data_IF_997223392649
#
_entry.id   IF_997223392649
#
_cell.length_a   1.000
_cell.length_b   1.000
_cell.length_c   1.000
_cell.angle_alpha   90.00
_cell.angle_beta   90.00
_cell.angle_gamma   90.00
#
_symmetry.space_group_name_H-M   'P 1'
#
loop_
_entity.id
_entity.type
_entity.pdbx_description
1 polymer ?
#
# COMPACT_ATOMS: atom_id res chain seq x y z
N UNK A 1 18.08 -17.72 5.54
CA UNK A 1 17.71 -16.45 3.93
C UNK A 1 17.39 -15.58 4.81
N UNK A 2 18.36 -14.41 4.30
CA UNK A 2 17.79 -12.34 4.42
C UNK A 2 16.60 -12.59 4.04
N UNK A 3 15.94 -11.91 4.59
CA UNK A 3 14.49 -11.29 4.19
C UNK A 3 14.35 -10.16 4.59
N UNK A 4 13.61 -8.85 3.87
CA UNK A 4 13.48 -7.40 4.09
C UNK A 4 11.92 -7.10 3.61
N UNK A 5 11.50 -6.83 4.62
CA UNK A 5 9.81 -5.88 4.28
C UNK A 5 10.18 -4.21 3.99
N UNK A 6 9.76 -4.07 2.59
CA UNK A 6 9.89 -2.82 2.35
C UNK A 6 8.36 -2.11 2.21
N UNK A 7 8.41 -0.84 2.45
CA UNK A 7 7.24 -0.08 2.63
C UNK A 7 7.18 1.01 1.37
N UNK A 8 6.12 0.96 0.84
CA UNK A 8 5.98 1.92 -0.56
C UNK A 8 4.61 2.81 -0.13
N UNK A 9 5.66 3.88 -0.23
CA UNK A 9 4.63 5.41 0.17
C UNK A 9 4.12 6.14 -1.17
N UNK A 10 2.78 5.73 -1.26
CA UNK A 10 2.37 6.55 -3.21
C UNK A 10 3.04 8.21 -2.53
N UNK A 11 3.91 9.09 -3.24
CA UNK A 11 3.50 10.56 -3.04
C UNK A 11 2.86 10.78 -4.30
N UNK A 12 2.42 10.33 -5.51
CA UNK A 12 1.86 10.85 -6.56
C UNK A 12 0.81 9.92 -6.52
N UNK A 13 -0.28 9.98 -7.42
CA UNK A 13 -1.36 8.77 -7.84
C UNK A 13 -1.00 7.94 -8.28
N UNK A 14 -0.79 6.09 -7.98
CA UNK A 14 -0.33 5.62 -8.68
C UNK A 14 -1.61 4.84 -9.35
N UNK A 15 -1.09 4.62 -10.90
CA UNK A 15 -1.93 3.54 -11.69
C UNK A 15 -1.12 2.23 -12.19
N UNK A 16 -1.86 1.20 -11.83
CA UNK A 16 -1.60 0.18 -11.81
C UNK A 16 -2.18 -0.92 -12.28
N UNK A 17 -2.26 -0.58 -14.17
CA UNK A 17 -3.31 -1.33 -14.89
C UNK A 17 -3.71 -2.75 -14.42
N UNK A 18 -4.98 -2.89 -14.71
CA UNK A 18 -5.21 -4.51 -14.56
C UNK A 18 -5.87 -5.01 -16.08
N UNK A 19 -5.45 -4.01 -16.87
CA UNK A 19 -5.58 -4.54 -18.18
C UNK A 19 -7.35 -4.40 -18.25
N UNK A 20 -7.40 -4.51 -19.66
CA UNK A 20 -9.30 -4.07 -20.14
C UNK A 20 -9.85 -5.32 -19.66
N UNK A 21 -10.98 -4.30 -18.15
CA UNK A 21 -11.71 -5.46 -17.78
C UNK A 21 -13.32 -4.89 -17.99
N UNK A 22 -14.18 -5.53 -17.92
CA UNK A 22 -15.80 -5.15 -18.52
C UNK A 22 -16.52 -4.63 -16.91
N UNK A 23 -16.30 -3.63 -17.44
CA UNK A 23 -17.02 -2.20 -16.22
C UNK A 23 -17.19 -0.87 -16.49
N UNK A 24 -17.38 0.26 -15.94
CA UNK A 24 -18.00 1.53 -15.97
C UNK A 24 -16.86 2.40 -15.88
N UNK A 25 -15.73 1.56 -15.60
CA UNK A 25 -14.29 2.41 -15.87
C UNK A 25 -12.75 1.63 -17.09
N UNK A 26 -12.83 3.00 -17.91
CA UNK A 26 -11.86 2.03 -19.00
C UNK A 26 -10.87 0.96 -18.59
N UNK A 27 -9.85 1.87 -17.64
CA UNK A 27 -8.66 1.59 -17.08
C UNK A 27 -8.74 1.31 -15.67
N UNK A 28 -9.25 0.48 -14.94
CA UNK A 28 -9.27 -0.07 -13.70
C UNK A 28 -7.91 0.10 -13.15
N UNK A 29 -7.98 0.23 -11.60
CA UNK A 29 -6.57 -0.50 -11.06
C UNK A 29 -6.55 -1.78 -10.73
N UNK A 30 -5.58 -2.49 -10.82
CA UNK A 30 -5.51 -3.60 -10.34
C UNK A 30 -5.86 -4.16 -9.00
N UNK A 31 -7.22 -5.68 -8.80
CA UNK A 31 -7.41 -5.68 -7.45
C UNK A 31 -7.05 -7.49 -7.37
N UNK A 32 -7.14 -7.61 -5.97
CA UNK A 32 -7.36 -8.81 -5.85
C UNK A 32 -9.12 -9.61 -6.06
N UNK A 33 -9.23 -10.11 -6.67
CA UNK A 33 -10.72 -10.69 -7.27
C UNK A 33 -11.52 -11.44 -5.66
N UNK A 34 -11.18 -12.27 -4.90
CA UNK A 34 -11.65 -12.11 -3.64
C UNK A 34 -11.94 -10.97 -2.82
N UNK A 35 -11.05 -10.25 -2.77
CA UNK A 35 -11.21 -9.26 -1.79
C UNK A 35 -11.15 -7.61 -2.68
N UNK A 36 -11.45 -7.60 -3.70
CA UNK A 36 -11.39 -6.30 -4.17
C UNK A 36 -10.30 -5.28 -3.86
N UNK A 37 -9.49 -5.60 -2.75
CA UNK A 37 -8.41 -4.73 -2.43
C UNK A 37 -7.14 -4.59 -3.67
N UNK A 38 -6.69 -3.03 -3.45
CA UNK A 38 -5.84 -2.92 -4.55
C UNK A 38 -4.54 -3.38 -4.12
N UNK A 39 -3.26 -3.95 -5.11
CA UNK A 39 -2.29 -4.42 -5.03
C UNK A 39 -1.65 -4.08 -5.95
N UNK A 40 0.04 -4.30 -5.56
CA UNK A 40 0.74 -4.09 -7.44
C UNK A 40 1.33 -5.54 -7.54
N UNK A 41 1.83 -5.93 -8.30
CA UNK A 41 1.61 -7.04 -8.92
C UNK A 41 3.42 -7.25 -8.71
N UNK A 42 3.88 -8.34 -8.14
CA UNK A 42 5.32 -8.90 -8.20
C UNK A 42 5.91 -8.92 -9.11
N UNK A 43 5.50 -8.88 -10.00
CA UNK A 43 6.13 -8.84 -11.85
C UNK A 43 5.73 -7.57 -12.13
N UNK A 44 4.99 -6.13 -11.55
CA UNK A 44 5.23 -5.13 -11.67
C UNK A 44 6.44 -4.51 -10.85
N UNK A 45 6.23 -4.80 -9.60
CA UNK A 45 7.46 -4.02 -9.05
C UNK A 45 8.67 -4.89 -9.34
N UNK A 46 9.20 -6.23 -9.13
CA UNK A 46 10.35 -6.42 -10.22
C UNK A 46 10.76 -5.90 -11.46
N UNK A 47 9.86 -5.48 -12.33
CA UNK A 47 9.53 -4.62 -13.62
C UNK A 47 10.57 -3.60 -13.76
N UNK A 48 10.08 -2.73 -12.07
CA UNK A 48 10.27 -1.53 -11.86
C UNK A 48 12.04 -1.45 -11.23
N UNK A 49 12.10 -2.27 -10.26
CA UNK A 49 13.07 -2.57 -9.85
C UNK A 49 14.01 -3.10 -10.62
N UNK A 50 14.41 -3.65 -11.20
CA UNK A 50 15.22 -4.27 -12.67
C UNK A 50 15.45 -2.56 -13.03
N UNK A 51 14.43 -2.05 -13.86
CA UNK A 51 14.60 -1.21 -14.64
C UNK A 51 15.45 0.58 -13.40
N UNK A 52 14.98 0.64 -12.45
CA UNK A 52 15.79 1.37 -11.65
C UNK A 52 16.88 0.60 -11.37
N UNK A 53 17.54 -0.10 -11.28
CA UNK A 53 18.90 -0.49 -11.35
C UNK A 53 19.41 -0.62 -13.01
N UNK A 54 18.93 -1.00 -13.52
CA UNK A 54 19.76 -0.21 -14.99
C UNK A 54 19.87 0.99 -14.86
N UNK A 55 19.14 1.82 -14.94
CA UNK A 55 19.19 3.12 -14.69
C UNK A 55 20.35 3.59 -13.47
N UNK A 56 20.25 3.05 -12.63
CA UNK A 56 21.68 3.09 -11.26
C UNK A 56 22.88 2.96 -11.88
N UNK A 57 23.06 1.59 -12.51
CA UNK A 57 24.28 1.30 -13.08
C UNK A 57 24.71 2.20 -14.05
N UNK A 58 23.82 2.70 -15.22
CA UNK A 58 24.10 3.35 -16.25
C UNK A 58 24.47 4.38 -15.87
N UNK A 59 23.91 5.58 -14.87
CA UNK A 59 24.32 6.74 -14.25
C UNK A 59 26.05 6.59 -13.67
N UNK A 60 26.44 5.39 -13.24
CA UNK A 60 27.60 5.52 -12.44
C UNK A 60 28.56 4.85 -13.71
N UNK A 61 28.52 4.78 -15.23
CA UNK A 61 29.05 4.36 -16.31
C UNK A 61 29.76 3.05 -16.08
N UNK A 62 28.83 2.12 -15.57
CA UNK A 62 29.03 0.81 -16.27
C UNK A 62 29.25 0.61 -17.35
N UNK A 63 30.11 -0.75 -17.59
CA UNK A 63 30.46 -1.56 -18.62
C UNK A 63 28.46 -2.35 -18.55
N UNK A 64 28.26 -1.76 -20.72
CA UNK A 64 26.64 -2.93 -20.88
C UNK A 64 27.14 -4.64 -20.06
N UNK A 65 28.08 -5.10 -19.96
CA UNK A 65 28.22 -6.81 -19.88
C UNK A 65 27.83 -6.88 -18.49
N UNK A 66 28.83 -5.73 -17.59
CA UNK A 66 28.50 -5.73 -15.78
C UNK A 66 27.00 -5.71 -15.45
N UNK A 67 26.35 -5.07 -16.31
CA UNK A 67 25.04 -4.64 -15.88
C UNK A 67 23.85 -5.23 -16.54
N UNK A 68 24.43 -6.12 -17.48
CA UNK A 68 23.31 -7.19 -17.83
C UNK A 68 23.97 -8.65 -17.19
N UNK A 69 25.00 -8.78 -16.74
CA UNK A 69 25.38 -9.62 -15.82
C UNK A 69 24.72 -9.43 -14.18
N UNK A 70 24.57 -8.39 -13.73
CA UNK A 70 24.06 -7.73 -12.51
C UNK A 70 22.67 -7.79 -12.71
N UNK A 71 22.23 -7.51 -13.67
CA UNK A 71 20.25 -7.83 -13.73
C UNK A 71 20.03 -9.36 -13.96
N UNK A 72 21.08 -9.69 -14.49
CA UNK A 72 20.43 -10.95 -14.90
C UNK A 72 20.93 -12.25 -13.31
N UNK A 73 21.78 -11.28 -12.86
CA UNK A 73 22.14 -12.46 -11.01
C UNK A 73 20.64 -11.73 -10.24
N UNK A 74 20.51 -10.67 -9.97
CA UNK A 74 19.30 -10.36 -9.35
C UNK A 74 18.26 -10.83 -9.41
N UNK A 75 17.58 -10.76 -11.30
CA UNK A 75 16.19 -10.56 -11.71
C UNK A 75 16.14 -11.63 -12.64
N UNK A 76 16.90 -12.65 -12.95
CA UNK A 76 17.12 -13.72 -13.63
C UNK A 76 17.07 -13.40 -15.57
N UNK A 77 16.93 -15.04 -15.95
CA UNK A 77 17.02 -14.46 -17.49
C UNK A 77 16.25 -15.54 -18.27
N UNK A 78 16.44 -16.42 -19.54
CA UNK A 78 15.70 -17.13 -19.95
C UNK A 78 16.21 -18.52 -19.08
N UNK A 79 17.53 -18.13 -18.96
CA UNK A 79 18.64 -19.40 -19.19
C UNK A 79 18.33 -19.83 -17.07
N UNK A 80 18.18 -18.93 -16.53
CA UNK A 80 18.60 -18.72 -14.78
C UNK A 80 17.26 -18.21 -14.54
N UNK A 81 17.24 -18.79 -13.17
CA UNK A 81 16.37 -17.96 -11.85
C UNK A 81 17.41 -16.74 -11.30
N UNK A 82 16.43 -15.47 -10.92
CA UNK A 82 16.88 -14.73 -10.19
C UNK A 82 17.72 -14.96 -8.61
N UNK A 83 18.45 -14.42 -8.08
CA UNK A 83 18.71 -14.23 -6.49
C UNK A 83 17.73 -13.62 -5.62
N UNK A 84 16.54 -13.50 -6.06
CA UNK A 84 15.77 -12.22 -5.34
C UNK A 84 14.40 -12.36 -5.61
N UNK A 85 13.71 -13.40 -4.55
CA UNK A 85 12.20 -12.94 -4.96
C UNK A 85 11.38 -11.89 -4.19
N UNK A 86 10.76 -11.75 -5.28
CA UNK A 86 9.91 -10.07 -4.80
C UNK A 86 8.66 -10.60 -4.86
N UNK A 87 7.84 -10.24 -3.56
CA UNK A 87 6.35 -10.56 -3.72
C UNK A 87 5.23 -9.25 -3.76
N UNK A 88 4.16 -9.54 -3.58
CA UNK A 88 3.20 -8.46 -4.11
C UNK A 88 3.04 -7.05 -3.34
N UNK A 89 3.10 -6.00 -3.82
CA UNK A 89 2.84 -4.79 -3.07
C UNK A 89 1.53 -4.82 -2.31
N UNK A 90 0.91 -4.67 -0.94
CA UNK A 90 0.08 -5.26 -0.36
C UNK A 90 -0.48 -3.62 0.30
N UNK A 91 -1.57 -3.20 -0.19
CA UNK A 91 -1.94 -1.95 0.70
C UNK A 91 -2.11 -2.45 2.36
N UNK A 92 -1.35 -1.18 3.01
CA UNK A 92 -1.62 -1.72 4.33
C UNK A 92 -2.06 -0.61 5.25
N UNK A 93 -2.15 0.78 4.30
CA UNK A 93 -2.76 2.04 5.01
C UNK A 93 -3.59 2.77 4.11
N UNK A 94 -4.51 3.46 3.56
CA UNK A 94 -5.57 3.89 2.77
C UNK A 94 -5.65 5.30 3.07
N UNK A 95 -5.04 6.77 2.36
CA UNK A 95 -5.68 8.00 3.19
C UNK A 95 -7.37 8.27 2.67
N UNK A 96 -8.25 8.62 3.57
CA UNK A 96 -9.22 9.21 3.38
C UNK A 96 -9.57 11.01 3.59
N UNK A 97 -10.40 10.96 2.86
CA UNK A 97 -10.97 12.38 3.36
C UNK A 97 -11.33 12.72 4.20
N UNK A 98 -11.41 13.90 4.90
CA UNK A 98 -11.92 14.11 6.68
C UNK A 98 -12.83 15.98 6.18
N UNK A 99 -13.80 16.18 7.29
CA UNK A 99 -13.40 16.94 7.64
C UNK A 99 -13.23 17.98 9.07
N UNK A 100 -12.67 16.90 9.79
CA UNK A 100 -11.69 16.99 11.16
C UNK A 100 -10.61 17.40 10.32
N UNK A 101 -10.05 17.03 9.74
CA UNK A 101 -8.18 16.94 9.23
C UNK A 101 -8.47 17.06 7.85
N UNK A 102 -7.20 17.62 6.97
CA UNK A 102 -6.91 16.83 5.49
C UNK A 102 -7.14 15.41 4.87
N UNK A 103 -7.17 14.56 5.80
CA UNK A 103 -7.31 13.00 5.93
C UNK A 103 -6.85 12.48 6.78
N UNK A 104 -7.70 11.18 6.72
CA UNK A 104 -7.22 10.32 7.86
C UNK A 104 -6.45 8.98 7.08
N UNK A 105 -5.04 8.23 7.79
CA UNK A 105 -4.99 6.90 7.21
C UNK A 105 -5.52 6.22 7.65
N UNK A 106 -6.48 5.23 7.29
CA UNK A 106 -7.35 3.94 7.32
C UNK A 106 -6.55 2.86 7.13
N UNK A 107 -7.20 1.53 8.26
CA UNK A 107 -6.47 0.30 7.78
C UNK A 107 -7.48 -0.09 8.22
N UNK A 108 -7.33 -1.86 8.00
CA UNK A 108 -8.80 -2.65 8.71
C UNK A 108 -7.74 -3.98 9.63
N UNK A 109 -8.98 -4.94 10.16
CA UNK A 109 -8.45 -6.23 11.11
C UNK A 109 -7.69 -6.90 9.79
N UNK A 110 -8.20 -6.86 8.79
CA UNK A 110 -7.87 -7.98 7.66
C UNK A 110 -6.79 -7.57 7.13
N UNK A 111 -6.47 -6.57 6.96
CA UNK A 111 -4.76 -5.84 6.10
C UNK A 111 -4.06 -5.81 7.90
N UNK A 112 -3.92 -6.01 8.61
CA UNK A 112 -3.24 -5.44 9.91
C UNK A 112 -3.42 -6.82 9.99
N UNK A 113 -4.09 -8.17 10.14
CA UNK A 113 -3.41 -9.66 10.03
C UNK A 113 -2.52 -10.16 8.57
N UNK A 114 -3.21 -9.72 7.46
CA UNK A 114 -2.08 -9.78 6.27
C UNK A 114 -0.33 -8.99 6.61
N UNK A 115 -0.45 -8.18 7.12
CA UNK A 115 0.80 -7.41 7.66
C UNK A 115 1.57 -8.00 8.72
N UNK A 116 1.07 -8.59 9.99
CA UNK A 116 1.57 -9.54 10.75
C UNK A 116 2.04 -10.80 10.14
N UNK A 117 1.30 -11.49 9.27
CA UNK A 117 2.10 -12.20 8.62
C UNK A 117 3.06 -12.35 7.77
N UNK A 118 3.24 -11.20 7.09
CA UNK A 118 3.79 -10.52 6.46
C UNK A 118 4.93 -10.14 7.26
N UNK A 119 5.22 -9.49 8.19
CA UNK A 119 5.94 -9.63 9.13
C UNK A 119 6.75 -10.90 9.75
N UNK A 120 5.81 -12.00 10.21
CA UNK A 120 6.81 -12.60 10.42
C UNK A 120 7.22 -13.94 9.45
N UNK A 121 6.77 -13.77 8.31
CA UNK A 121 7.68 -14.26 6.54
C UNK A 121 9.05 -13.70 6.57
N UNK A 122 8.96 -11.97 6.98
CA UNK A 122 10.02 -10.91 7.30
C UNK A 122 11.10 -11.52 8.39
N UNK A 123 11.06 -12.45 8.80
CA UNK A 123 11.49 -13.00 10.85
C UNK A 123 11.18 -12.07 11.73
N UNK A 124 10.46 -10.86 11.38
CA UNK A 124 9.79 -10.32 12.89
C UNK A 124 8.91 -11.37 13.29
N UNK A 125 8.47 -9.90 14.36
CA UNK A 125 7.22 -10.94 15.66
C UNK A 125 6.01 -10.41 15.03
N UNK A 126 5.15 -11.84 15.44
CA UNK A 126 3.39 -11.84 15.35
C UNK A 126 2.97 -11.10 16.04
N UNK A 127 2.17 -9.72 15.58
CA UNK A 127 1.40 -8.83 16.41
C UNK A 127 0.47 -9.47 16.94
N UNK A 128 0.75 -9.92 18.28
CA UNK A 128 -0.70 -11.15 18.69
C UNK A 128 -1.55 -9.69 18.87
N UNK A 129 -1.93 -8.57 19.11
CA UNK A 129 -2.73 -7.49 19.38
C UNK A 129 -4.20 -8.04 18.34
N UNK A 130 -3.42 -7.82 17.12
CA UNK A 130 -4.30 -7.74 15.87
C UNK A 130 -5.45 -8.57 15.74
N UNK A 131 -5.11 -9.79 16.83
CA UNK A 131 -6.21 -11.16 16.82
C UNK A 131 -7.85 -10.27 17.85
N UNK A 132 -7.12 -9.44 18.68
CA UNK A 132 -8.29 -8.81 19.61
C UNK A 132 -9.04 -7.86 18.56
N UNK A 133 -9.19 -7.48 17.39
CA UNK A 133 -9.41 -6.33 16.45
C UNK A 133 -10.49 -6.98 15.76
N UNK A 134 -10.65 -8.15 15.70
CA UNK A 134 -11.58 -9.60 14.33
C UNK A 134 -13.27 -8.85 14.56
N UNK A 135 -13.45 -8.57 16.49
CA UNK A 135 -15.12 -8.37 15.86
C UNK A 135 -15.07 -7.36 16.86
N UNK A 136 -14.25 -5.92 16.25
CA UNK A 136 -14.70 -4.93 16.53
C UNK A 136 -15.68 -3.86 15.53
N UNK A 137 -16.17 -3.58 16.54
CA UNK A 137 -17.97 -2.73 16.17
C UNK A 137 -17.56 -0.96 15.46
N UNK A 138 -16.56 -0.17 16.25
CA UNK A 138 -16.69 0.71 16.45
C UNK A 138 -15.22 1.22 15.62
N UNK A 139 -14.56 2.08 15.04
CA UNK A 139 -13.60 2.81 14.52
C UNK A 139 -12.42 2.63 16.07
N UNK A 140 -11.11 2.82 16.11
CA UNK A 140 -10.35 2.47 16.47
C UNK A 140 -9.61 4.01 16.58
N UNK A 141 -9.08 4.66 17.47
CA UNK A 141 -8.21 5.72 16.70
C UNK A 141 -7.35 6.21 18.48
N UNK A 142 -6.24 7.11 18.44
CA UNK A 142 -5.37 7.36 19.61
C UNK A 142 -5.67 8.17 20.97
N UNK A 143 -6.87 9.06 20.06
CA UNK A 143 -7.69 10.15 20.80
C UNK A 143 -8.87 10.20 20.74
N UNK A 144 -9.81 10.35 21.57
CA UNK A 144 -11.42 10.33 21.00
C UNK A 144 -11.90 11.43 20.67
N UNK A 145 -12.08 11.17 19.60
CA UNK A 145 -13.18 12.45 19.00
C UNK A 145 -14.85 11.88 19.20
N UNK A 146 -15.33 12.82 19.45
CA UNK A 146 -16.97 12.65 19.19
C UNK A 146 -17.72 12.02 17.87
N UNK A 147 -17.43 12.29 17.22
CA UNK A 147 -17.37 12.03 15.59
C UNK A 147 -16.01 12.75 14.34
N UNK A 148 -16.02 11.14 13.62
CA UNK A 148 -15.45 11.43 12.41
C UNK A 148 -15.48 11.19 11.15
N UNK A 149 -15.87 12.17 10.28
CA UNK A 149 -16.05 11.85 9.13
C UNK A 149 -14.69 11.25 8.08
N UNK A 150 -15.11 10.00 7.42
CA UNK A 150 -14.62 9.78 6.55
C UNK A 150 -14.83 9.34 5.15
N UNK A 151 -15.15 10.34 4.29
CA UNK A 151 -15.48 11.11 2.92
C UNK A 151 -17.09 11.33 3.37
N UNK A 152 -18.37 10.79 2.86
CA UNK A 152 -19.88 11.21 3.32
C UNK A 152 -20.29 10.49 4.22
N UNK A 153 -19.41 9.34 5.01
CA UNK A 153 -20.07 8.61 5.90
C UNK A 153 -19.18 9.03 7.49
N UNK A 154 -20.02 8.82 8.41
CA UNK A 154 -19.47 9.26 9.58
C UNK A 154 -19.89 8.52 11.08
N UNK A 155 -18.75 8.46 12.03
CA UNK A 155 -18.11 6.91 12.85
C UNK A 155 -18.21 8.08 14.23
N UNK A 156 -18.70 7.63 15.54
CA UNK A 156 -18.42 7.54 16.74
C UNK A 156 -16.57 6.46 17.31
N UNK A 157 -15.67 7.17 17.42
CA UNK A 157 -14.39 6.28 17.11
C UNK A 157 -14.53 6.10 19.10
N UNK A 158 -13.60 4.67 18.90
CA UNK A 158 -13.09 4.65 20.46
C UNK A 158 -12.18 5.07 21.20
N UNK A 159 -11.10 5.52 21.77
CA UNK A 159 -10.04 5.50 21.75
C UNK A 159 -9.28 4.45 22.56
N UNK A 160 -7.95 4.22 21.78
CA UNK A 160 -7.25 3.31 22.31
C UNK A 160 -5.92 3.83 22.05
N UNK A 161 -5.25 4.34 22.62
CA UNK A 161 -3.95 4.95 22.67
C UNK A 161 -2.85 3.84 22.66
N UNK A 162 -2.64 3.11 23.28
CA UNK A 162 -1.84 1.84 23.69
C UNK A 162 -2.06 1.17 22.51
N UNK A 163 -3.26 0.99 21.42
CA UNK A 163 -2.90 -0.16 20.18
C UNK A 163 -2.57 0.58 19.11
N UNK A 164 -2.87 2.01 19.08
CA UNK A 164 -2.67 2.77 18.18
C UNK A 164 -0.86 3.30 18.23
N UNK A 165 -0.69 3.26 19.52
CA UNK A 165 0.85 3.45 19.72
C UNK A 165 1.74 1.77 19.25
N UNK A 166 1.32 0.71 19.43
CA UNK A 166 1.73 -0.51 18.97
C UNK A 166 1.82 -0.51 17.97
N UNK A 167 0.38 -0.15 17.28
CA UNK A 167 0.54 -0.56 15.40
C UNK A 167 1.88 0.84 15.09
N UNK A 168 1.65 1.98 15.39
CA UNK A 168 2.93 3.08 15.23
C UNK A 168 4.29 2.59 15.04
N UNK A 169 4.29 1.83 15.96
CA UNK A 169 5.80 1.10 16.11
C UNK A 169 6.13 -0.01 15.06
N UNK A 170 5.17 -0.30 14.72
CA UNK A 170 5.13 -1.33 13.64
C UNK A 170 5.36 -1.15 12.40
N UNK A 171 4.61 0.24 12.01
CA UNK A 171 4.30 0.30 10.88
C UNK A 171 5.69 1.30 10.05
N UNK A 172 5.92 2.59 11.71
CA UNK A 172 7.10 3.62 11.39
C UNK A 172 8.48 2.63 10.79
N UNK A 173 8.82 1.86 10.80
CA UNK A 173 10.21 1.40 9.80
C UNK A 173 9.89 1.01 8.46
N UNK A 174 8.46 1.33 8.40
CA UNK A 174 7.77 1.21 6.70
C UNK A 174 8.28 2.08 5.99
N UNK A 175 8.14 3.36 6.84
CA UNK A 175 8.13 4.83 6.42
C UNK A 175 9.08 5.90 6.44
N UNK A 176 9.57 6.20 5.44
CA UNK A 176 10.90 6.96 5.60
C UNK A 176 10.80 8.43 5.83
N UNK A 177 9.77 9.01 5.84
CA UNK A 177 9.73 10.29 6.44
C UNK A 177 9.27 10.44 7.36
N UNK A 178 10.71 10.99 7.88
CA UNK A 178 10.12 11.80 9.63
C UNK A 178 8.82 12.24 9.87
N UNK A 179 8.70 12.93 9.36
CA UNK A 179 7.38 14.55 8.90
C UNK A 179 5.93 13.45 9.57
N UNK A 180 5.94 12.06 8.25
CA UNK A 180 4.91 11.19 8.43
C UNK A 180 4.69 10.39 9.68
N UNK A 181 5.88 10.44 10.18
CA UNK A 181 6.11 9.54 11.48
C UNK A 181 5.05 9.92 12.32
N UNK A 182 5.47 11.41 12.51
CA UNK A 182 5.11 12.05 13.64
C UNK A 182 3.54 12.54 13.87
N UNK A 183 2.69 12.70 12.85
CA UNK A 183 1.37 12.55 12.51
C UNK A 183 0.95 11.36 12.38
N UNK A 184 1.34 9.99 12.60
CA UNK A 184 0.95 8.98 12.61
C UNK A 184 -0.21 8.84 13.83
N UNK A 185 -0.02 9.17 14.45
CA UNK A 185 -0.79 9.47 16.60
C UNK A 185 -2.00 9.78 15.82
N UNK A 186 -2.21 11.50 15.47
CA UNK A 186 -3.24 11.55 15.11
C UNK A 186 -4.25 11.23 13.85
N UNK A 187 -3.70 10.68 12.62
CA UNK A 187 -4.26 10.59 11.83
C UNK A 187 -4.44 9.15 11.04
N UNK A 188 -4.05 7.86 12.09
CA UNK A 188 -4.41 6.63 12.10
C UNK A 188 -5.68 6.35 13.12
N UNK A 189 -6.62 5.67 11.88
CA UNK A 189 -7.60 4.99 12.05
C UNK A 189 -8.08 3.20 11.91
N UNK A 190 -8.20 2.51 13.09
CA UNK A 190 -8.55 1.21 12.29
C UNK A 190 -9.71 0.81 12.22
N UNK A 191 -10.18 0.92 11.31
CA UNK A 191 -11.74 0.98 10.98
C UNK A 191 -12.24 -0.93 10.81
N UNK A 192 -13.42 -1.27 11.22
CA UNK A 192 -14.16 -2.52 11.22
C UNK A 192 -14.06 -3.14 9.46
N UNK A 193 -13.77 -4.25 9.39
CA UNK A 193 -13.60 -4.62 8.07
C UNK A 193 -14.92 -4.40 7.26
N UNK A 194 -16.39 -4.29 7.72
CA UNK A 194 -17.38 -4.44 7.51
C UNK A 194 -17.32 -2.99 6.49
N UNK A 195 -16.91 -2.16 7.19
CA UNK A 195 -17.08 -0.99 6.81
C UNK A 195 -15.87 -0.24 5.63
N UNK A 196 -14.42 -1.15 6.10
CA UNK A 196 -13.61 -1.08 4.75
C UNK A 196 -13.81 -0.75 4.23
N UNK A 197 -14.77 -2.24 3.68
CA UNK A 197 -15.29 -2.87 2.20
C UNK A 197 -15.81 -2.23 1.52
N UNK A 198 -16.60 -0.78 2.14
CA UNK A 198 -17.23 -0.12 1.26
C UNK A 198 -16.09 1.16 0.73
N UNK A 199 -14.89 1.42 1.22
CA UNK A 199 -13.85 1.86 0.43
C UNK A 199 -13.16 1.84 -0.35
N UNK A 200 -13.02 -0.03 0.12
CA UNK A 200 -11.86 -0.37 -1.21
C UNK A 200 -12.14 -0.37 -2.02
N UNK A 201 -13.53 -0.42 -2.66
CA UNK A 201 -13.58 0.35 -4.12
C UNK A 201 -13.46 2.03 -4.34
N UNK A 202 -13.68 2.95 -3.59
CA UNK A 202 -13.80 3.92 -3.99
C UNK A 202 -12.14 4.61 -4.33
N UNK A 203 -11.88 5.17 -5.35
CA UNK A 203 -10.70 5.67 -5.80
C UNK A 203 -10.81 6.75 -6.83
N UNK A 204 -9.94 7.39 -7.20
CA UNK A 204 -9.62 8.54 -8.11
C UNK A 204 -10.16 8.28 -9.24
N UNK A 205 -11.72 8.67 -9.80
CA UNK A 205 -11.44 8.23 -11.38
C UNK A 205 -11.77 9.87 -12.24
N UNK A 206 -11.18 9.48 -13.48
CA UNK A 206 -10.82 10.85 -13.84
C UNK A 206 -11.36 10.36 -15.77
N UNK A 207 -12.15 11.19 -16.33
CA UNK A 207 -12.28 11.08 -17.41
C UNK A 207 -10.97 11.51 -18.37
N UNK A 208 -10.88 10.77 -19.32
CA UNK A 208 -9.40 11.30 -20.44
C UNK A 208 -10.09 11.68 -21.91
N UNK A 209 -10.61 13.05 -21.86
CA UNK A 209 -11.62 13.10 -23.19
C UNK A 209 -9.83 13.46 -24.37
N UNK A 210 -9.98 12.73 -25.72
CA UNK A 210 -9.14 12.91 -26.36
C UNK A 210 -9.97 14.08 -26.97
N UNK A 211 -9.13 15.30 -27.00
CA UNK A 211 -9.13 16.54 -28.29
C UNK A 211 -8.70 15.94 -29.74
N UNK A 212 -9.65 15.59 -30.52
CA UNK A 212 -9.27 15.42 -31.65
C UNK A 212 -8.69 17.32 -32.32
N UNK A 213 -7.51 17.12 -32.82
CA UNK A 213 -6.90 18.35 -33.50
C UNK A 213 -7.94 18.55 -34.64
N UNK A 214 -8.60 19.97 -35.13
CA UNK A 214 -9.10 20.12 -36.62
C UNK A 214 -7.88 19.82 -37.69
N UNK A 215 -8.22 19.16 -38.50
CA UNK A 215 -7.68 18.93 -39.89
C UNK A 215 -7.41 19.96 -40.84
N UNK A 216 -6.12 20.54 -40.70
CA UNK A 216 -5.88 21.93 -41.15
C UNK A 216 -5.95 21.77 -42.85
#
# INVERSE_FOLDING_TARGET
MKQALVGLLAETSIHVGAGQQSGFVDLPVIREQTTMVPYIPASSLKGALREKLNQDLQDKNEEEEKINAQLDLYFGNKNQAGSIGITDGRLLLLPFRSLNQPYYLVTCPFLLQRFSRDLQFAGGTKLKWVEQLKEMARPIMAKKEPFIYLEEFYYEPQANPQLIQQLIQAISPLIAHEEIQSQLTQQLVILPDREFRLFRRIFSAHPNPELSRPKE
#
